data_IF_205590797893
#
_entry.id   IF_205590797893
#
_cell.length_a   1.000
_cell.length_b   1.000
_cell.length_c   1.000
_cell.angle_alpha   90.00
_cell.angle_beta   90.00
_cell.angle_gamma   90.00
#
_symmetry.space_group_name_H-M   'P 1'
#
loop_
_entity.id
_entity.type
_entity.pdbx_description
1 polymer ?
#
# COMPACT_ATOMS: atom_id res chain seq x y z
N UNK A 1 12.05 8.11 6.73
CA UNK A 1 11.01 9.05 6.91
C UNK A 1 10.24 7.61 6.22
N UNK A 2 9.10 7.68 6.66
CA UNK A 2 7.95 7.37 6.81
C UNK A 2 7.18 8.37 6.11
N UNK A 3 5.71 7.88 5.16
CA UNK A 3 4.68 8.79 5.00
C UNK A 3 3.60 9.32 6.05
N UNK A 4 3.93 8.94 7.08
CA UNK A 4 3.43 9.91 8.41
C UNK A 4 4.18 10.88 8.84
N UNK A 5 5.36 10.41 8.86
CA UNK A 5 6.74 11.30 9.31
C UNK A 5 6.72 12.47 8.74
N UNK A 6 6.37 12.43 7.14
CA UNK A 6 6.39 13.60 6.43
C UNK A 6 5.16 14.51 6.31
N UNK A 7 3.99 13.33 5.79
CA UNK A 7 2.90 14.60 6.56
C UNK A 7 2.89 14.99 7.84
N UNK A 8 3.46 14.65 9.09
CA UNK A 8 3.33 15.34 10.43
C UNK A 8 4.16 16.46 10.45
N UNK A 9 5.63 16.70 9.54
CA UNK A 9 6.16 17.21 9.24
C UNK A 9 5.84 18.82 8.55
N UNK A 10 5.04 18.08 7.76
CA UNK A 10 4.47 19.22 6.54
C UNK A 10 3.30 20.24 7.38
N UNK A 11 2.62 19.18 8.34
CA UNK A 11 1.58 20.17 9.16
C UNK A 11 1.90 20.69 9.95
N UNK A 12 3.14 20.34 10.86
CA UNK A 12 3.69 21.56 11.65
C UNK A 12 4.18 22.50 11.14
N UNK A 13 4.93 22.40 9.53
CA UNK A 13 5.34 23.43 9.00
C UNK A 13 3.87 24.43 8.35
N UNK A 14 2.70 24.18 7.99
CA UNK A 14 1.42 24.43 8.16
C UNK A 14 1.29 25.54 9.43
N UNK A 15 1.10 25.12 10.29
CA UNK A 15 0.94 25.58 11.91
C UNK A 15 2.07 26.84 11.58
N UNK A 16 3.11 26.75 11.20
CA UNK A 16 3.91 27.74 11.59
C UNK A 16 3.81 29.31 11.28
N UNK A 17 3.60 30.63 12.12
CA UNK A 17 3.56 31.74 11.55
C UNK A 17 4.42 32.04 10.35
N UNK A 18 5.56 31.44 9.87
CA UNK A 18 6.15 32.21 9.20
C UNK A 18 5.85 32.05 7.68
N UNK A 19 4.89 30.80 7.67
CA UNK A 19 4.23 30.88 6.50
C UNK A 19 3.39 31.39 5.85
N UNK A 20 2.56 31.90 7.07
CA UNK A 20 1.79 32.91 6.89
C UNK A 20 1.90 33.92 5.46
N UNK A 21 2.83 33.88 5.68
CA UNK A 21 3.22 35.57 4.88
C UNK A 21 3.23 35.21 3.35
N UNK A 22 3.22 33.67 2.73
CA UNK A 22 3.91 33.07 1.46
C UNK A 22 2.65 32.15 1.05
N UNK A 23 1.89 32.64 0.86
CA UNK A 23 0.66 31.58 0.64
C UNK A 23 0.47 30.67 -0.57
N UNK A 24 1.68 31.04 -1.91
CA UNK A 24 2.15 29.95 -2.20
C UNK A 24 2.79 28.57 -2.14
N UNK A 25 3.61 29.31 -0.81
CA UNK A 25 4.00 28.07 0.14
C UNK A 25 3.00 27.15 0.95
N UNK A 26 1.75 28.13 1.90
CA UNK A 26 0.91 27.56 2.06
C UNK A 26 0.43 26.40 1.15
N UNK A 27 -0.29 27.30 -0.13
CA UNK A 27 -0.84 25.99 -0.95
C UNK A 27 -0.39 24.74 -1.39
N UNK A 28 1.51 25.30 -1.90
CA UNK A 28 2.26 23.82 -1.84
C UNK A 28 2.56 23.01 -0.64
N UNK A 29 2.31 23.38 0.48
CA UNK A 29 2.24 22.57 1.71
C UNK A 29 0.92 21.78 1.52
N UNK A 30 0.00 22.13 1.21
CA UNK A 30 -1.41 21.76 1.51
C UNK A 30 -1.39 20.61 0.57
N UNK A 31 -1.07 20.72 -0.47
CA UNK A 31 -1.22 20.07 -1.55
C UNK A 31 -0.45 19.08 -1.34
N UNK A 32 0.82 19.07 -0.76
CA UNK A 32 1.92 18.00 -0.75
C UNK A 32 0.91 17.26 0.52
N UNK A 33 0.65 17.45 1.81
CA UNK A 33 -0.26 16.74 2.43
C UNK A 33 -1.06 15.96 2.01
N UNK A 34 -1.82 16.61 0.91
CA UNK A 34 -3.39 16.08 0.64
C UNK A 34 -2.55 14.64 -0.59
N UNK A 35 -1.66 15.07 -1.18
CA UNK A 35 -1.08 13.83 -2.31
C UNK A 35 -0.04 12.67 -0.94
N UNK A 36 0.03 13.37 -0.59
CA UNK A 36 0.69 11.98 0.57
C UNK A 36 -0.64 11.19 1.52
N UNK A 37 -1.69 12.22 1.78
CA UNK A 37 -2.61 11.08 2.14
C UNK A 37 -3.42 10.41 1.32
N UNK A 38 -3.65 10.67 -0.27
CA UNK A 38 -4.15 10.06 -1.00
C UNK A 38 -2.99 8.43 -1.39
N UNK A 39 -1.56 9.11 -1.11
CA UNK A 39 -0.70 7.94 -1.62
C UNK A 39 -0.61 6.43 -0.29
N UNK A 40 -0.93 7.53 1.01
CA UNK A 40 -1.14 6.50 2.01
C UNK A 40 -2.26 5.72 2.00
N UNK A 41 -3.54 6.09 1.25
CA UNK A 41 -5.01 5.45 0.92
C UNK A 41 -4.59 4.67 0.04
N UNK A 42 -3.95 4.53 -1.21
CA UNK A 42 -3.64 4.20 -1.97
C UNK A 42 -2.71 2.92 -1.69
N UNK A 43 -1.72 2.62 -0.88
CA UNK A 43 -0.65 1.49 -0.74
C UNK A 43 -2.05 0.89 0.41
N UNK A 44 -2.82 1.28 1.23
CA UNK A 44 -3.84 0.13 2.10
C UNK A 44 -4.68 -0.25 1.61
N UNK A 45 -5.32 0.01 0.04
CA UNK A 45 -5.72 -0.60 -0.49
C UNK A 45 -4.96 -1.49 -1.82
N UNK A 46 -4.11 -1.16 -1.91
CA UNK A 46 -2.64 -2.24 -2.37
C UNK A 46 -2.62 -3.45 -1.46
N UNK A 47 -2.49 -3.55 -0.11
CA UNK A 47 -2.08 -4.07 1.05
C UNK A 47 -3.65 -5.12 1.22
N UNK A 48 -4.95 -4.22 1.15
CA UNK A 48 -5.73 -5.31 0.79
C UNK A 48 -5.87 -6.43 -0.36
N UNK A 49 -5.75 -5.95 -1.42
CA UNK A 49 -5.51 -6.57 -2.42
C UNK A 49 -4.46 -7.83 -2.56
N UNK A 50 -3.46 -7.49 -2.09
CA UNK A 50 -2.45 -8.19 -1.60
C UNK A 50 -2.86 -9.43 -0.63
N UNK A 51 -3.60 -9.17 0.28
CA UNK A 51 -4.30 -9.96 1.34
C UNK A 51 -5.54 -10.96 0.79
N UNK A 52 -6.50 -10.32 -0.07
CA UNK A 52 -7.44 -10.75 -0.86
C UNK A 52 -6.62 -11.84 -2.10
N UNK A 53 -5.42 -11.84 -2.60
CA UNK A 53 -4.93 -12.45 -3.25
C UNK A 53 -3.96 -13.28 -2.70
N UNK A 54 -4.07 -14.26 -1.51
CA UNK A 54 -3.62 -15.40 -1.35
C UNK A 54 -3.58 -16.87 -2.45
N UNK A 55 -2.95 -16.63 -3.26
CA UNK A 55 -3.26 -18.02 -3.69
C UNK A 55 -2.44 -19.07 -3.54
N UNK A 56 -3.11 -19.64 -2.05
CA UNK A 56 -1.60 -20.53 -1.64
C UNK A 56 -2.72 -21.82 -0.87
N UNK A 57 -4.18 -21.37 -0.18
CA UNK A 57 -4.25 -22.39 0.78
C UNK A 57 -6.14 -22.99 0.09
N UNK A 58 -5.96 -23.73 -0.94
CA UNK A 58 -7.41 -24.76 -1.26
C UNK A 58 -5.88 -25.83 -0.70
N UNK A 59 -6.68 -26.64 0.40
CA UNK A 59 -6.15 -27.70 0.75
C UNK A 59 -6.06 -28.61 0.38
N UNK A 60 -4.80 -29.23 0.92
CA UNK A 60 -4.56 -31.04 0.65
C UNK A 60 -5.81 -31.65 -0.15
N UNK A 61 -5.28 -32.70 -1.05
CA UNK A 61 -6.02 -33.66 -1.54
C UNK A 61 -4.96 -34.52 -1.87
N UNK A 62 -4.77 -35.47 -0.89
CA UNK A 62 -3.84 -36.22 -0.94
C UNK A 62 -4.32 -37.43 -1.96
N UNK A 63 -4.12 -37.67 -2.95
CA UNK A 63 -3.94 -38.79 -3.23
C UNK A 63 -3.14 -39.42 -4.68
N UNK A 64 -1.59 -39.77 -4.09
CA UNK A 64 -1.64 -41.11 -5.63
C UNK A 64 -2.00 -41.74 -5.06
N UNK A 65 -2.11 -42.90 -6.26
CA UNK A 65 -1.21 -43.99 -6.23
C UNK A 65 -0.43 -44.06 -7.48
N UNK A 66 0.58 -44.64 -7.62
CA UNK A 66 1.48 -45.00 -8.45
C UNK A 66 0.78 -46.79 -8.17
N UNK A 67 0.14 -46.75 -9.89
CA UNK A 67 0.15 -48.28 -10.29
C UNK A 67 0.23 -48.53 -11.81
N UNK A 68 1.88 -49.38 -12.20
CA UNK A 68 2.16 -49.68 -13.40
C UNK A 68 0.62 -50.38 -13.73
N UNK A 69 0.40 -50.26 -15.32
CA UNK A 69 0.27 -51.80 -16.15
C UNK A 69 0.52 -51.56 -17.42
N UNK A 70 0.96 -52.59 -18.10
CA UNK A 70 2.13 -52.16 -19.58
C UNK A 70 1.08 -52.38 -20.95
N UNK A 71 1.88 -52.06 -21.86
CA UNK A 71 1.29 -52.26 -23.57
C UNK A 71 0.97 -53.18 -23.81
N UNK A 72 -0.18 -53.86 -25.38
CA UNK A 72 0.36 -52.99 -25.86
C UNK A 72 -0.81 -52.98 -26.97
N UNK A 73 -1.07 -52.52 -28.29
CA UNK A 73 -0.40 -53.28 -29.57
C UNK A 73 -0.26 -51.42 -30.69
#
# INVERSE_FOLDING_TARGET
>A
MTIDEAIKTLKGLQCSQRLNHWPEVQEATRLGIEGLEQIKEARKWNLIISEAYLPGETEESEKQPLAIKQKPS
#
